data_IF_045743264478
#
_entry.id   IF_045743264478
#
_cell.length_a   1.000
_cell.length_b   1.000
_cell.length_c   1.000
_cell.angle_alpha   90.00
_cell.angle_beta   90.00
_cell.angle_gamma   90.00
#
_symmetry.space_group_name_H-M   'P 1'
#
loop_
_entity.id
_entity.type
_entity.pdbx_description
1 polymer ?
#
# COMPACT_ATOMS: atom_id res chain seq x y z
N UNK A 1 4.33 15.17 -7.14
CA UNK A 1 5.08 16.31 -6.97
C UNK A 1 5.69 15.91 -8.58
N UNK A 2 5.70 16.86 -9.37
CA UNK A 2 6.20 16.92 -10.96
C UNK A 2 7.46 18.16 -10.98
N UNK A 3 8.54 17.53 -11.76
CA UNK A 3 8.99 18.64 -12.52
C UNK A 3 8.87 19.16 -13.70
N UNK A 4 8.74 20.63 -13.79
CA UNK A 4 8.89 20.79 -15.40
C UNK A 4 9.74 20.87 -16.21
N UNK A 5 11.34 21.22 -15.77
CA UNK A 5 12.26 20.61 -16.82
C UNK A 5 12.67 18.92 -16.81
N UNK A 6 12.04 18.66 -16.47
CA UNK A 6 12.18 16.73 -16.25
C UNK A 6 11.14 16.11 -16.34
N UNK A 7 10.13 16.28 -17.11
CA UNK A 7 8.52 15.75 -17.73
C UNK A 7 8.86 14.18 -16.72
N UNK A 8 9.81 13.17 -16.87
CA UNK A 8 10.10 12.04 -16.21
C UNK A 8 9.94 12.02 -14.85
N UNK A 9 10.24 13.46 -13.93
CA UNK A 9 10.42 13.52 -12.97
C UNK A 9 9.33 13.57 -12.08
N UNK A 10 8.78 12.63 -11.78
CA UNK A 10 7.45 12.41 -10.45
C UNK A 10 8.01 11.87 -9.21
N UNK A 11 7.24 12.24 -8.17
CA UNK A 11 6.95 11.90 -6.83
C UNK A 11 6.04 11.77 -5.84
N UNK A 12 5.76 11.43 -4.81
CA UNK A 12 3.80 11.09 -4.40
C UNK A 12 4.17 11.55 -2.85
N UNK A 13 3.32 12.55 -2.55
CA UNK A 13 3.25 12.64 -0.79
C UNK A 13 1.98 12.56 -1.13
N UNK A 14 1.91 11.67 0.50
CA UNK A 14 0.64 11.19 1.41
C UNK A 14 1.00 11.51 2.71
N UNK A 15 -0.44 12.64 2.76
CA UNK A 15 -0.31 12.56 4.00
C UNK A 15 -1.44 12.14 4.81
N UNK A 16 -0.97 11.70 5.87
CA UNK A 16 -2.02 11.02 6.97
C UNK A 16 -2.52 11.75 8.29
N UNK A 17 -3.39 11.81 8.88
CA UNK A 17 -3.76 11.78 10.37
C UNK A 17 -3.39 11.00 11.26
N UNK A 18 -2.58 10.45 11.13
CA UNK A 18 -2.26 9.29 11.89
C UNK A 18 -0.57 8.47 11.34
N UNK A 19 0.36 8.89 12.09
CA UNK A 19 1.33 7.74 11.99
C UNK A 19 1.95 6.30 11.29
N UNK A 20 0.43 5.46 11.11
CA UNK A 20 0.35 4.16 10.64
C UNK A 20 0.37 4.29 9.26
N UNK A 21 1.45 3.99 9.08
CA UNK A 21 1.92 3.46 7.48
C UNK A 21 3.07 2.91 7.39
N UNK A 22 3.32 1.93 5.97
CA UNK A 22 5.05 1.50 5.51
C UNK A 22 4.67 2.21 4.06
N UNK A 23 6.56 1.48 3.88
CA UNK A 23 6.81 1.40 2.21
C UNK A 23 7.41 -0.17 2.16
N UNK A 24 6.93 -0.37 1.45
CA UNK A 24 7.77 -1.99 1.56
C UNK A 24 8.94 -1.28 0.70
N UNK A 25 10.27 -2.75 1.07
CA UNK A 25 11.53 -2.49 0.96
C UNK A 25 11.39 -3.05 -0.93
N UNK A 26 12.72 -3.41 -1.07
CA UNK A 26 13.00 -3.98 -2.57
C UNK A 26 12.60 -4.79 -2.60
N UNK A 27 12.44 -5.98 -1.67
CA UNK A 27 11.51 -7.32 -1.39
C UNK A 27 10.08 -7.29 -1.35
N UNK A 28 9.64 -6.19 -1.36
CA UNK A 28 8.19 -6.47 -0.88
C UNK A 28 7.95 -6.63 0.30
N UNK A 29 9.07 -6.44 1.41
CA UNK A 29 8.42 -6.64 3.08
C UNK A 29 8.00 -5.28 3.18
N UNK A 30 7.14 -5.46 4.18
CA UNK A 30 6.75 -4.22 4.89
C UNK A 30 6.50 -4.78 6.39
N UNK A 31 6.67 -3.99 7.34
CA UNK A 31 5.97 -3.91 8.91
C UNK A 31 5.44 -2.91 9.29
N UNK A 32 4.20 -2.78 10.03
CA UNK A 32 3.58 -1.19 10.98
C UNK A 32 3.90 -2.30 12.21
N UNK A 33 4.64 -1.10 13.05
CA UNK A 33 4.40 -1.56 14.35
C UNK A 33 3.78 -0.46 15.23
N UNK A 34 3.55 -1.23 16.42
CA UNK A 34 2.41 -0.07 17.40
C UNK A 34 0.79 -0.04 16.87
N UNK A 35 0.50 -1.03 15.83
CA UNK A 35 -0.73 -0.59 15.71
C UNK A 35 -1.61 -0.84 16.90
N UNK A 36 -2.49 0.05 17.55
CA UNK A 36 -3.93 -0.21 18.57
C UNK A 36 -4.61 -1.55 17.58
N UNK A 37 -5.05 -2.41 18.61
CA UNK A 37 -5.76 -3.51 18.51
C UNK A 37 -7.27 -2.74 18.23
N UNK A 38 -7.91 -3.44 17.37
CA UNK A 38 -9.19 -2.71 17.00
C UNK A 38 -9.09 -3.24 15.28
N UNK A 39 -10.70 -2.76 14.85
CA UNK A 39 -10.66 -2.93 12.96
C UNK A 39 -10.12 -1.52 12.26
N UNK A 40 -9.35 -2.34 11.37
CA UNK A 40 -8.24 -0.87 10.92
C UNK A 40 -9.13 -1.37 9.64
N UNK A 41 -8.91 -0.18 8.46
CA UNK A 41 -8.67 -0.24 7.41
C UNK A 41 -7.67 0.26 6.84
N UNK A 42 -7.19 -0.79 5.61
CA UNK A 42 -5.36 -0.09 5.10
C UNK A 42 -5.79 -0.10 3.56
N UNK A 43 -4.89 0.65 3.23
CA UNK A 43 -4.54 0.91 1.33
C UNK A 43 -3.96 0.50 0.90
N UNK A 44 -3.86 -0.31 -0.05
CA UNK A 44 -2.74 -0.42 -0.96
C UNK A 44 -2.06 0.19 -1.90
N UNK A 45 -1.10 0.86 -2.41
CA UNK A 45 -0.98 1.50 -3.25
C UNK A 45 0.35 1.44 -4.08
N UNK A 46 0.41 1.70 -5.40
CA UNK A 46 2.03 1.47 -5.96
C UNK A 46 1.92 3.26 -7.25
N UNK A 47 3.10 3.54 -7.72
CA UNK A 47 3.29 4.67 -8.17
C UNK A 47 2.61 4.45 -9.46
N UNK A 48 3.07 3.46 -10.01
CA UNK A 48 2.23 2.97 -11.72
C UNK A 48 1.15 2.53 -11.91
N UNK A 49 0.73 1.49 -10.99
CA UNK A 49 0.08 0.92 -10.83
C UNK A 49 -1.38 1.63 -10.23
N UNK A 50 -1.33 2.19 -9.45
CA UNK A 50 -2.08 3.27 -8.37
C UNK A 50 -2.56 2.14 -7.53
N UNK A 51 -3.98 2.10 -7.08
CA UNK A 51 -4.59 1.41 -5.63
C UNK A 51 -4.33 -0.40 -6.50
N UNK A 52 -3.73 -0.89 -5.49
CA UNK A 52 -3.54 -2.37 -5.45
C UNK A 52 -4.63 -3.33 -5.45
N UNK A 53 -5.54 -3.67 -6.15
CA UNK A 53 -6.69 -4.68 -6.11
C UNK A 53 -5.72 -6.11 -6.60
N UNK A 54 -5.56 -6.56 -5.32
CA UNK A 54 -4.62 -7.53 -5.75
C UNK A 54 -5.71 -8.80 -5.27
N UNK A 55 -6.99 -8.52 -4.90
CA UNK A 55 -8.10 -9.76 -4.82
C UNK A 55 -8.97 -8.95 -5.75
N UNK A 56 -9.86 -10.02 -6.01
CA UNK A 56 -11.33 -9.84 -6.37
C UNK A 56 -12.09 -8.41 -5.59
N UNK A 57 -12.17 -8.89 -4.50
CA UNK A 57 -13.05 -8.25 -2.79
C UNK A 57 -12.53 -6.49 -2.53
N UNK A 58 -11.14 -6.75 -3.22
CA UNK A 58 -10.39 -5.26 -2.84
C UNK A 58 -10.94 -4.24 -3.81
N UNK A 59 -11.86 -3.46 -3.21
CA UNK A 59 -11.84 -2.20 -3.80
C UNK A 59 -11.25 -1.24 -3.47
N UNK A 60 -10.37 -0.30 -4.57
CA UNK A 60 -9.87 0.39 -4.44
C UNK A 60 -8.29 -0.04 -3.85
N UNK A 61 -7.51 -1.43 -3.55
CA UNK A 61 -7.16 -1.83 -2.80
C UNK A 61 -7.00 -1.45 -1.17
N UNK A 62 -8.30 -1.21 -0.66
CA UNK A 62 -8.57 -1.23 0.72
C UNK A 62 -8.63 -2.90 1.19
N UNK A 63 -8.27 -2.94 2.07
CA UNK A 63 -8.67 -4.31 3.41
C UNK A 63 -8.93 -3.60 4.59
N UNK A 64 -9.91 -4.52 4.85
CA UNK A 64 -10.43 -4.55 6.41
C UNK A 64 -9.79 -5.78 7.80
N UNK A 65 -9.38 -5.46 8.48
CA UNK A 65 -8.57 -6.59 9.27
C UNK A 65 -8.96 -5.88 10.53
N UNK A 66 -8.60 -7.11 11.73
CA UNK A 66 -9.00 -6.87 12.85
C UNK A 66 -7.83 -7.32 13.72
N UNK A 67 -6.89 -6.30 14.17
CA UNK A 67 -5.74 -6.28 14.19
C UNK A 67 -6.15 -7.04 16.15
N UNK A 68 -4.92 -8.17 16.30
CA UNK A 68 -5.52 -8.50 17.65
C UNK A 68 -3.79 -8.40 18.17
N UNK A 69 -3.78 -8.41 19.72
CA UNK A 69 -2.39 -8.08 20.14
C UNK A 69 -1.61 -9.00 19.57
N UNK A 70 -0.30 -8.22 19.91
CA UNK A 70 1.13 -9.45 19.16
C UNK A 70 1.24 -9.16 17.96
N UNK A 71 1.83 -10.20 16.89
CA UNK A 71 1.89 -10.09 15.48
C UNK A 71 0.75 -10.15 14.68
N UNK A 72 0.58 -9.63 13.79
CA UNK A 72 -0.64 -10.33 12.79
C UNK A 72 -0.02 -10.21 11.12
N UNK A 73 -0.15 -11.16 11.24
CA UNK A 73 0.56 -11.72 9.67
C UNK A 73 -0.37 -11.28 8.10
N UNK A 74 0.02 -10.73 7.60
CA UNK A 74 -0.68 -10.61 6.13
C UNK A 74 -0.73 -11.63 5.19
N UNK A 75 0.96 -12.16 5.10
CA UNK A 75 1.14 -13.10 4.49
C UNK A 75 1.66 -12.53 2.90
N UNK A 76 2.13 -13.12 1.61
CA UNK A 76 2.51 -12.47 0.49
C UNK A 76 1.13 -12.18 -0.11
N UNK A 77 1.35 -11.22 -0.21
CA UNK A 77 0.20 -10.19 -1.17
C UNK A 77 0.47 -10.14 -2.56
N UNK A 78 -0.18 -11.45 -3.12
CA UNK A 78 -0.04 -11.88 -5.03
C UNK A 78 -0.54 -10.39 -5.87
N UNK A 79 -0.09 -9.85 -6.68
CA UNK A 79 -0.14 -8.99 -7.68
C UNK A 79 0.05 -9.44 -8.71
N UNK A 80 -0.98 -9.12 -9.79
CA UNK A 80 -0.60 -9.69 -11.23
C UNK A 80 0.19 -8.84 -11.86
N UNK A 81 1.48 -8.92 -12.81
CA UNK A 81 1.89 -8.19 -13.44
C UNK A 81 1.25 -6.93 -14.49
N UNK A 82 -0.21 -8.15 -15.24
CA UNK A 82 -1.22 -7.30 -16.09
C UNK A 82 -1.51 -5.82 -15.54
N UNK A 83 -1.25 -5.54 -13.86
CA UNK A 83 -2.07 -4.82 -13.25
C UNK A 83 -1.07 -2.95 -13.54
N UNK A 84 0.57 -4.07 -13.99
CA UNK A 84 1.46 -2.47 -14.51
C UNK A 84 1.52 -2.33 -15.69
N UNK A 85 1.04 -3.40 -16.94
CA UNK A 85 1.31 -3.26 -18.53
C UNK A 85 0.78 -2.21 -19.04
N UNK A 86 -0.35 -1.26 -18.87
CA UNK A 86 -0.76 -0.58 -19.57
C UNK A 86 -0.77 0.89 -18.75
N UNK A 87 -0.11 1.37 -17.75
CA UNK A 87 0.61 2.34 -17.14
C UNK A 87 1.94 3.34 -17.50
#
# INVERSE_FOLDING_TARGET
MSCSIHPWQEGWLVALNHPYFATSDETGRFKIENLPVGAWEFQLWQEKAGYLAARPEWKRGRIKLKIRPGENDLGVIKVSPSVFADK
#
